data_IF_022477818199
#
_entry.id   IF_022477818199
#
_cell.length_a   1.000
_cell.length_b   1.000
_cell.length_c   1.000
_cell.angle_alpha   90.00
_cell.angle_beta   90.00
_cell.angle_gamma   90.00
#
_symmetry.space_group_name_H-M   'P 1'
#
loop_
_entity.id
_entity.type
_entity.pdbx_description
1 polymer ?
#
# COMPACT_ATOMS: atom_id res chain seq x y z
N UNK A 1 9.68 -2.56 -2.04
CA UNK A 1 9.16 -1.79 -3.51
C UNK A 1 8.55 -2.83 -4.40
N UNK A 2 9.55 -3.82 -4.18
CA UNK A 2 9.57 -4.96 -5.35
C UNK A 2 8.24 -5.84 -5.43
N UNK A 3 7.41 -5.97 -4.22
CA UNK A 3 5.84 -6.74 -3.98
C UNK A 3 5.07 -5.82 -4.69
N UNK A 4 4.86 -4.51 -4.21
CA UNK A 4 4.16 -3.51 -5.17
C UNK A 4 4.16 -3.60 -6.44
N UNK A 5 5.67 -3.56 -7.09
CA UNK A 5 5.61 -3.44 -8.51
C UNK A 5 5.27 -5.54 -9.18
N UNK A 6 5.75 -6.20 -8.70
CA UNK A 6 4.83 -7.40 -9.19
C UNK A 6 3.68 -7.33 -9.08
N UNK A 7 2.72 -6.82 -8.49
CA UNK A 7 1.72 -6.72 -7.62
C UNK A 7 1.13 -5.63 -9.00
N UNK A 8 1.48 -4.90 -9.25
CA UNK A 8 0.86 -4.05 -10.58
C UNK A 8 1.12 -4.25 -12.09
N UNK A 9 2.47 -4.95 -12.26
CA UNK A 9 2.94 -5.95 -13.44
C UNK A 9 1.62 -7.07 -13.35
N UNK A 10 1.39 -7.80 -12.50
CA UNK A 10 0.62 -8.93 -12.29
C UNK A 10 -0.75 -8.12 -12.84
N UNK A 11 -1.59 -7.04 -12.37
CA UNK A 11 -2.52 -6.39 -12.94
C UNK A 11 -2.31 -5.68 -14.07
N UNK A 12 -1.18 -5.84 -14.97
CA UNK A 12 -1.18 -5.03 -15.90
C UNK A 12 -1.34 -3.78 -16.14
N UNK A 13 -0.83 -3.10 -15.22
CA UNK A 13 -0.53 -1.63 -14.65
C UNK A 13 0.13 -0.60 -14.63
N UNK A 14 0.48 0.35 -15.35
CA UNK A 14 2.09 0.82 -15.29
C UNK A 14 2.19 1.87 -14.26
N UNK A 15 0.97 1.96 -13.22
CA UNK A 15 1.42 2.80 -12.08
C UNK A 15 1.19 1.52 -11.05
N UNK A 16 1.75 2.04 -9.81
CA UNK A 16 1.81 1.42 -8.64
C UNK A 16 0.54 2.48 -8.27
N UNK A 17 -0.18 1.78 -7.28
CA UNK A 17 -1.32 2.82 -6.32
C UNK A 17 -0.98 2.42 -5.27
N UNK A 18 -1.81 3.14 -4.58
CA UNK A 18 -2.24 3.07 -2.99
C UNK A 18 -2.34 1.45 -2.41
N UNK A 19 -3.19 1.15 -3.22
CA UNK A 19 -3.62 -0.18 -3.29
C UNK A 19 -2.68 -1.56 -3.84
N UNK A 20 -2.24 -1.55 -4.31
CA UNK A 20 -0.68 -2.63 -4.81
C UNK A 20 -0.10 -2.27 -3.42
N UNK A 21 0.36 -1.38 -3.09
CA UNK A 21 1.37 -1.13 -1.87
C UNK A 21 0.84 -1.37 -0.39
N UNK A 22 -0.53 -1.38 -0.42
CA UNK A 22 -0.95 -1.84 0.64
C UNK A 22 -1.88 -3.05 0.84
N UNK A 23 -1.46 -4.05 -0.16
CA UNK A 23 -1.83 -5.88 -0.17
C UNK A 23 -0.56 -5.75 -0.08
N UNK A 24 0.57 -5.23 -0.77
CA UNK A 24 2.01 -5.62 -0.39
C UNK A 24 2.58 -5.37 1.06
N UNK A 25 1.65 -4.66 1.73
CA UNK A 25 2.52 -4.77 3.61
C UNK A 25 1.74 -5.91 3.88
N UNK A 26 0.63 -6.22 3.15
CA UNK A 26 -0.28 -7.38 3.86
C UNK A 26 0.76 -8.95 3.80
N UNK A 27 1.59 -8.69 2.41
CA UNK A 27 1.91 -10.20 2.41
C UNK A 27 3.23 -9.97 2.92
N UNK A 28 4.17 -8.93 3.24
CA UNK A 28 5.36 -8.59 4.48
C UNK A 28 5.05 -8.67 5.53
N UNK A 29 4.23 -8.54 6.11
CA UNK A 29 4.13 -8.30 7.65
C UNK A 29 3.08 -8.93 8.18
N UNK A 30 3.24 -9.60 8.88
CA UNK A 30 2.39 -10.62 9.86
C UNK A 30 1.35 -10.31 10.67
N UNK A 31 0.34 -10.44 10.65
CA UNK A 31 -0.91 -10.06 11.93
C UNK A 31 -1.29 -8.62 12.08
N UNK A 32 -0.87 -8.34 13.18
CA UNK A 32 -1.46 -7.19 13.81
C UNK A 32 -0.33 -6.35 13.27
N UNK A 33 0.66 -6.25 12.53
CA UNK A 33 1.60 -5.24 12.69
C UNK A 33 1.23 -4.82 10.92
N UNK A 34 0.41 -5.84 10.53
CA UNK A 34 0.09 -5.35 8.50
C UNK A 34 -1.06 -4.36 9.17
N UNK A 35 -2.23 -4.52 10.10
CA UNK A 35 -3.04 -3.90 10.37
C UNK A 35 -2.87 -2.57 10.95
N UNK A 36 -2.15 -2.31 12.01
CA UNK A 36 -1.11 -0.79 12.18
C UNK A 36 -0.94 -0.33 10.77
N UNK A 37 0.21 -1.04 10.29
CA UNK A 37 0.91 -0.25 9.26
C UNK A 37 0.04 0.25 8.16
N UNK A 38 -1.00 -0.57 7.65
CA UNK A 38 -1.92 0.05 6.91
C UNK A 38 -2.67 0.91 7.29
N UNK A 39 -3.22 1.23 8.50
CA UNK A 39 -4.45 2.42 9.37
C UNK A 39 -3.43 3.28 9.21
N UNK A 40 -2.30 3.72 9.65
CA UNK A 40 -1.08 4.81 9.23
C UNK A 40 -1.01 5.28 8.13
N UNK A 41 -0.94 4.09 7.22
CA UNK A 41 -0.52 4.64 5.94
C UNK A 41 -1.65 5.24 5.14
N UNK A 42 -3.09 4.43 5.75
CA UNK A 42 -4.14 5.28 4.90
C UNK A 42 -4.35 6.35 5.72
N UNK A 43 -4.30 6.64 6.89
CA UNK A 43 -4.41 8.03 7.65
C UNK A 43 -3.44 8.93 7.34
N UNK A 44 -2.04 8.76 6.71
CA UNK A 44 -1.30 9.63 5.99
C UNK A 44 -1.98 10.35 4.64
N UNK A 45 -2.35 9.09 3.90
CA UNK A 45 -2.24 9.88 2.30
C UNK A 45 -4.22 10.59 2.54
N UNK A 46 -4.63 10.33 3.30
CA UNK A 46 -6.02 11.57 3.80
C UNK A 46 -5.63 13.00 4.28
N UNK A 47 -4.49 12.87 5.33
CA UNK A 47 -3.99 13.76 5.64
C UNK A 47 -3.30 14.66 4.37
N UNK A 48 -2.55 13.77 3.79
CA UNK A 48 -2.02 14.37 2.30
C UNK A 48 -3.14 15.02 1.44
N UNK A 49 -3.95 14.34 0.94
CA UNK A 49 -4.92 15.06 0.29
C UNK A 49 -6.04 15.97 0.72
N UNK A 50 -6.07 16.17 1.91
CA UNK A 50 -6.37 16.88 2.95
C UNK A 50 -5.58 18.33 2.80
N UNK A 51 -4.34 17.93 2.77
CA UNK A 51 -3.51 19.63 3.25
C UNK A 51 -3.11 19.91 1.69
N UNK A 52 -3.81 19.07 0.57
CA UNK A 52 -3.48 19.81 -0.87
C UNK A 52 -4.37 20.56 -1.37
#
# INVERSE_FOLDING_TARGET
ATEASKLASYNKKSTISSREIQTSVRLILPGELSKHAISEGTNAVTKFSSTK
#
